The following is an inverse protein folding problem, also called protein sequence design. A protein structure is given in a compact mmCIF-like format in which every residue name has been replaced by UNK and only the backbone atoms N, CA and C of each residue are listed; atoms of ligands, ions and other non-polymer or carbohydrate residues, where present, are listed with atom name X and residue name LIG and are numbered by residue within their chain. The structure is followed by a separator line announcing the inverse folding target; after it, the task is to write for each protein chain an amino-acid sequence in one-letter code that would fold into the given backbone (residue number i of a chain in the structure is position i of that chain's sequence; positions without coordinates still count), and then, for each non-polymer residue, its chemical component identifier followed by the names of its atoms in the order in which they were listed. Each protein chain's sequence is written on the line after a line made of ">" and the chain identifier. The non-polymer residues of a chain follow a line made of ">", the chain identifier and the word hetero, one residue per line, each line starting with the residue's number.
data_IF_156964271888
#
_entry.id   IF_156964271888
#
_cell.length_a   1.000
_cell.length_b   1.000
_cell.length_c   1.000
_cell.angle_alpha   90.00
_cell.angle_beta   90.00
_cell.angle_gamma   90.00
#
_symmetry.space_group_name_H-M   'P 1'
#
loop_
_entity.id
_entity.type
_entity.pdbx_description
1 polymer ?
#
# COMPACT_ATOMS: atom_id res chain seq x y z
N UNK A 1 9.48 2.80 -14.06
CA UNK A 1 8.59 2.29 -12.72
C UNK A 1 9.65 1.72 -11.66
N UNK A 2 10.15 0.38 -12.06
CA UNK A 2 11.42 -0.22 -11.08
C UNK A 2 12.27 0.54 -10.75
N UNK A 3 12.67 1.63 -11.31
CA UNK A 3 13.96 2.49 -10.98
C UNK A 3 13.65 3.28 -10.24
N UNK A 4 12.39 3.78 -10.27
CA UNK A 4 11.65 4.99 -9.15
C UNK A 4 11.26 4.18 -7.94
N UNK A 5 10.92 2.89 -8.17
CA UNK A 5 10.50 2.08 -6.72
C UNK A 5 11.81 1.70 -5.97
N UNK A 6 13.18 1.80 -6.72
CA UNK A 6 14.11 1.18 -5.93
C UNK A 6 15.41 2.63 -5.32
N UNK A 7 14.75 4.21 -6.30
CA UNK A 7 15.29 4.54 -5.55
C UNK A 7 13.96 5.56 -4.10
N UNK A 8 12.68 5.38 -4.23
CA UNK A 8 11.85 5.15 -3.02
C UNK A 8 12.45 4.78 -1.71
N UNK A 9 13.01 3.49 -2.08
CA UNK A 9 13.49 2.30 -0.60
C UNK A 9 14.58 2.76 -0.39
N UNK A 10 15.70 3.37 -0.80
CA UNK A 10 16.91 4.32 -0.60
C UNK A 10 16.48 5.11 0.45
N UNK A 11 15.25 6.61 -0.12
CA UNK A 11 15.41 7.49 0.32
C UNK A 11 14.09 7.57 2.17
N UNK A 12 13.35 6.17 1.32
CA UNK A 12 12.34 5.82 2.63
C UNK A 12 12.24 4.34 3.60
N UNK A 13 13.52 3.96 3.48
CA UNK A 13 14.13 2.31 3.99
C UNK A 13 13.36 2.30 5.13
N UNK A 14 13.21 2.92 6.20
CA UNK A 14 12.47 2.64 7.55
C UNK A 14 10.96 2.49 7.30
N UNK A 15 10.20 3.16 6.50
CA UNK A 15 8.72 3.28 6.25
C UNK A 15 8.54 1.80 5.35
N UNK A 16 9.34 1.45 4.45
CA UNK A 16 9.73 0.39 3.26
C UNK A 16 9.60 -1.32 4.25
N UNK A 17 10.67 -1.27 5.32
CA UNK A 17 10.76 -2.22 6.32
C UNK A 17 9.45 -2.08 7.17
N UNK A 18 9.07 -1.05 7.90
CA UNK A 18 8.27 -1.41 8.42
C UNK A 18 6.70 -1.58 8.13
N UNK A 19 6.61 -1.14 6.80
CA UNK A 19 5.06 -1.79 5.75
C UNK A 19 5.42 -3.36 5.74
N UNK A 20 6.83 -3.88 5.22
CA UNK A 20 7.10 -4.75 4.48
C UNK A 20 6.72 -6.13 5.74
N UNK A 21 7.43 -5.78 7.19
CA UNK A 21 7.30 -6.55 8.30
C UNK A 21 6.17 -6.47 8.48
N UNK A 22 4.62 -5.57 8.79
CA UNK A 22 3.68 -5.26 8.68
C UNK A 22 2.52 -6.42 8.41
N UNK A 23 3.38 -6.82 6.96
CA UNK A 23 2.55 -7.17 6.05
C UNK A 23 2.48 -8.95 6.37
N UNK A 24 3.17 -8.95 7.21
CA UNK A 24 3.20 -10.70 7.56
C UNK A 24 2.08 -10.64 8.71
N UNK A 25 1.75 -9.90 9.25
CA UNK A 25 0.84 -9.42 10.46
C UNK A 25 -0.14 -9.00 10.03
N UNK A 26 -0.90 -8.21 8.99
CA UNK A 26 -2.09 -7.75 8.79
C UNK A 26 -2.66 -7.89 7.35
N UNK A 27 -3.82 -8.43 7.32
CA UNK A 27 -4.50 -8.45 5.55
C UNK A 27 -4.22 -7.01 4.96
N UNK A 28 -4.09 -6.02 5.80
CA UNK A 28 -4.65 -4.80 5.57
C UNK A 28 -3.02 -4.53 4.65
N UNK A 29 -1.80 -4.54 5.60
CA UNK A 29 -0.65 -4.05 5.27
C UNK A 29 -0.36 -4.99 4.14
N UNK A 30 -0.36 -6.40 4.19
CA UNK A 30 0.00 -7.31 3.38
C UNK A 30 -0.52 -6.70 2.08
N UNK A 31 -1.63 -6.14 1.78
CA UNK A 31 -2.64 -5.02 0.67
C UNK A 31 -1.69 -4.18 0.33
N UNK A 32 -1.50 -3.30 0.90
CA UNK A 32 -0.45 -2.08 1.31
C UNK A 32 0.76 -2.31 0.53
N UNK A 33 1.17 -3.73 0.91
CA UNK A 33 2.80 -4.09 0.55
C UNK A 33 2.76 -4.57 -0.89
N UNK A 34 1.10 -4.97 -1.22
CA UNK A 34 1.70 -5.67 -2.67
C UNK A 34 0.92 -4.59 -3.61
N UNK A 35 0.68 -3.52 -3.28
CA UNK A 35 0.19 -2.27 -4.31
C UNK A 35 0.93 -1.13 -3.90
N UNK A 36 1.94 -0.81 -2.95
CA UNK A 36 2.76 -0.01 -3.24
C UNK A 36 4.56 -0.20 -2.19
N UNK A 37 4.42 -1.41 -1.91
CA UNK A 37 5.63 -2.04 -1.07
C UNK A 37 6.91 -2.64 -1.95
N UNK A 38 7.31 -3.90 -0.88
CA UNK A 38 8.35 -4.73 -1.60
C UNK A 38 7.61 -5.40 -2.37
N UNK A 39 6.30 -5.73 -2.50
CA UNK A 39 5.70 -6.96 -2.73
C UNK A 39 5.24 -6.30 -4.06
N UNK A 40 4.97 -5.00 -4.23
CA UNK A 40 4.31 -4.27 -5.65
C UNK A 40 5.82 -4.18 -6.66
N UNK A 41 7.05 -4.00 -5.67
CA UNK A 41 8.54 -3.72 -6.96
C UNK A 41 8.70 -5.31 -6.68
N UNK A 42 8.60 -6.55 -6.31
CA UNK A 42 8.75 -7.79 -7.05
C UNK A 42 7.83 -8.22 -8.29
N UNK A 43 7.00 -7.97 -7.76
CA UNK A 43 5.93 -8.00 -9.15
C UNK A 43 6.13 -7.22 -10.38
N UNK A 44 6.38 -5.95 -10.52
CA UNK A 44 7.25 -5.27 -11.42
C UNK A 44 7.99 -5.62 -11.91
N UNK A 45 9.17 -6.19 -11.12
CA UNK A 45 10.41 -6.43 -11.40
C UNK A 45 9.99 -7.81 -12.20
N UNK A 46 9.33 -8.92 -11.91
CA UNK A 46 8.89 -10.57 -12.63
C UNK A 46 8.35 -9.77 -13.93
N UNK A 47 7.22 -9.03 -13.70
CA UNK A 47 7.06 -8.32 -15.19
C UNK A 47 7.43 -8.07 -16.34
N UNK A 48 8.68 -7.16 -15.58
CA UNK A 48 9.70 -6.69 -16.24
C UNK A 48 10.73 -8.11 -17.24
N UNK A 49 11.02 -8.54 -16.25
CA UNK A 49 12.16 -9.92 -16.44
C UNK A 49 11.45 -10.95 -17.88
N UNK A 50 9.95 -10.94 -17.44
CA UNK A 50 9.24 -11.90 -18.24
C UNK A 50 8.11 -11.24 -19.11
N UNK A 51 8.30 -10.30 -19.37
CA UNK A 51 7.58 -9.48 -20.48
C UNK A 51 7.15 -10.00 -21.85
N UNK A 52 7.68 -10.04 -22.13
CA UNK A 52 7.40 -10.83 -23.28
C UNK A 52 6.88 -12.45 -23.21
N UNK A 53 6.36 -13.28 -22.50
CA UNK A 53 5.55 -14.24 -21.93
C UNK A 53 4.53 -13.60 -21.34
N UNK A 54 4.40 -13.04 -20.73
CA UNK A 54 2.93 -12.34 -19.79
C UNK A 54 2.80 -11.14 -20.79
N UNK A 55 2.87 -10.61 -21.63
CA UNK A 55 2.82 -9.05 -22.05
C UNK A 55 1.04 -9.50 -22.46
N UNK A 56 0.98 -10.60 -23.18
CA UNK A 56 -0.78 -11.01 -23.48
C UNK A 56 -1.69 -11.24 -22.13
N UNK A 57 -1.29 -11.36 -21.34
CA UNK A 57 -2.03 -11.69 -19.93
C UNK A 57 -2.26 -10.17 -19.23
N UNK A 58 -1.14 -9.53 -19.36
CA UNK A 58 -1.12 -8.27 -18.61
C UNK A 58 -2.09 -7.32 -19.35
N UNK A 59 -2.41 -7.08 -20.92
CA UNK A 59 -3.17 -6.41 -21.67
C UNK A 59 -4.56 -7.05 -21.63
N UNK A 60 -4.42 -8.76 -21.45
CA UNK A 60 -6.14 -8.79 -20.99
C UNK A 60 -6.84 -8.54 -19.55
N UNK A 61 -5.93 -8.83 -18.33
CA UNK A 61 -6.34 -8.45 -16.89
C UNK A 61 -6.16 -6.85 -16.94
N UNK A 62 -5.43 -5.79 -17.91
CA UNK A 62 -5.33 -4.79 -17.38
C UNK A 62 -7.33 -4.08 -18.55
N UNK A 63 -7.03 -4.59 -19.65
CA UNK A 63 -8.58 -4.13 -19.89
C UNK A 63 -9.74 -4.69 -19.51
N UNK A 64 -9.69 -6.23 -18.68
CA UNK A 64 -10.61 -6.44 -17.82
C UNK A 64 -11.27 -5.65 -16.55
N UNK A 65 -9.61 -4.70 -16.07
CA UNK A 65 -9.71 -3.92 -14.72
C UNK A 65 -10.48 -2.48 -15.48
N UNK A 66 -10.05 -2.52 -16.39
CA UNK A 66 -10.20 -1.39 -17.27
C UNK A 66 -11.82 -0.77 -17.42
N UNK A 67 -12.74 -2.11 -17.95
CA UNK A 67 -13.66 -2.24 -18.12
C UNK A 67 -14.76 -2.52 -16.71
N UNK A 68 -14.11 -2.62 -15.70
CA UNK A 68 -14.94 -2.62 -14.38
C UNK A 68 -14.78 -1.09 -13.55
N UNK A 69 -13.65 -0.96 -13.60
CA UNK A 69 -13.63 0.49 -13.21
C UNK A 69 -13.81 2.10 -13.71
N UNK A 70 -13.62 1.87 -15.30
CA UNK A 70 -14.23 2.75 -15.89
C UNK A 70 -15.98 2.76 -16.36
N UNK A 71 -16.94 2.92 -15.61
CA UNK A 71 -18.22 2.41 -15.80
C UNK A 71 -18.94 3.63 -15.45
N UNK A 72 -19.90 3.78 -16.42
CA UNK A 72 -21.03 4.75 -15.53
C UNK A 72 -21.06 4.81 -14.30
N UNK A 73 -21.95 4.13 -13.41
CA UNK A 73 -22.60 3.32 -12.49
C UNK A 73 -21.46 3.70 -11.32
N UNK A 74 -20.04 3.39 -11.06
CA UNK A 74 -18.95 4.05 -10.82
C UNK A 74 -18.83 5.21 -10.72
N UNK A 75 -19.03 6.04 -11.14
CA UNK A 75 -18.47 7.66 -11.84
C UNK A 75 -19.47 8.28 -10.50
N UNK A 76 -18.34 8.79 -9.47
CA UNK A 76 -18.78 10.16 -9.13
C UNK A 76 -18.28 11.42 -8.77
N UNK A 77 -18.92 12.34 -9.06
CA UNK A 77 -18.53 13.76 -9.52
C UNK A 77 -19.00 14.70 -7.98
N UNK A 78 -17.93 15.35 -8.00
CA UNK A 78 -18.02 16.44 -7.05
C UNK A 78 -17.80 17.72 -7.69
N UNK A 79 -19.08 18.68 -7.36
CA UNK A 79 -18.54 19.95 -8.15
C UNK A 79 -18.70 21.07 -7.30
N UNK A 80 -18.04 22.27 -7.22
CA UNK A 80 -17.85 23.29 -6.69
C UNK A 80 -17.89 24.62 -7.73
N UNK A 81 -18.77 25.29 -8.02
CA UNK A 81 -19.03 26.10 -8.96
C UNK A 81 -19.93 27.33 -8.77
N UNK A 82 -19.92 28.29 -9.27
CA UNK A 82 -21.14 29.15 -9.20
C UNK A 82 -22.06 28.71 -9.96
N UNK A 83 -23.50 28.86 -9.99
CA UNK A 83 -24.48 28.48 -10.63
C UNK A 83 -24.50 28.62 -11.93
N UNK A 84 -23.74 29.22 -12.82
CA UNK A 84 -23.76 29.25 -14.13
C UNK A 84 -22.94 28.40 -14.76
N UNK A 85 -21.83 27.79 -13.57
CA UNK A 85 -20.90 26.79 -14.33
C UNK A 85 -21.71 25.04 -14.05
N UNK A 86 -22.58 24.95 -13.84
CA UNK A 86 -23.39 23.79 -13.46
C UNK A 86 -23.79 22.85 -14.59
N UNK A 87 -24.90 23.45 -15.50
CA UNK A 87 -25.25 23.26 -16.94
C UNK A 87 -23.93 22.56 -17.73
N UNK A 88 -23.01 23.78 -17.70
CA UNK A 88 -21.75 23.04 -19.09
C UNK A 88 -21.23 22.06 -18.80
N UNK A 89 -20.94 21.48 -17.12
CA UNK A 89 -20.50 20.29 -16.69
C UNK A 89 -21.59 19.46 -16.91
N UNK A 90 -22.78 19.22 -16.68
CA UNK A 90 -23.81 18.21 -16.41
C UNK A 90 -23.99 18.13 -18.30
N UNK A 91 -23.64 19.37 -18.86
CA UNK A 91 -23.54 18.82 -20.57
C UNK A 91 -22.62 17.53 -20.61
N UNK A 92 -21.48 18.19 -20.41
CA UNK A 92 -20.39 17.64 -20.47
C UNK A 92 -20.05 16.03 -20.42
N UNK A 93 -20.73 15.85 -18.62
CA UNK A 93 -21.16 14.41 -17.95
C UNK A 93 -21.90 13.16 -18.91
N UNK A 94 -23.26 14.09 -19.45
CA UNK A 94 -23.89 13.47 -20.36
C UNK A 94 -23.56 12.82 -21.21
N UNK A 95 -22.20 13.56 -22.22
CA UNK A 95 -21.74 13.16 -23.34
C UNK A 95 -20.48 11.97 -23.01
N UNK A 96 -20.40 12.08 -21.77
CA UNK A 96 -19.39 10.78 -20.91
C UNK A 96 -19.91 9.45 -21.37
N UNK A 97 -21.17 9.40 -20.50
CA UNK A 97 -22.32 8.55 -20.45
C UNK A 97 -22.03 7.22 -21.34
N UNK A 98 -22.20 7.72 -22.90
CA UNK A 98 -21.86 6.65 -24.29
C UNK A 98 -20.62 6.09 -24.24
N UNK A 99 -19.34 7.03 -23.40
CA UNK A 99 -18.06 6.46 -23.89
C UNK A 99 -17.40 5.54 -22.37
N UNK A 100 -18.41 5.47 -21.35
CA UNK A 100 -17.85 4.88 -20.64
C UNK A 100 -18.60 3.38 -20.86
N UNK A 101 -17.91 1.95 -19.85
CA UNK A 101 -19.13 1.22 -20.00
C UNK A 101 -20.47 0.97 -19.42
N UNK A 102 -21.47 0.85 -19.89
CA UNK A 102 -22.75 0.10 -19.55
C UNK A 102 -22.80 -1.00 -18.90
N UNK A 103 -23.79 -0.89 -18.07
CA UNK A 103 -24.56 -2.24 -17.28
C UNK A 103 -23.88 -2.40 -16.34
N UNK A 104 -24.79 -2.54 -15.07
CA UNK A 104 -24.88 -2.94 -13.51
C UNK A 104 -24.40 -4.31 -13.71
N UNK A 105 -22.82 -4.79 -13.60
CA UNK A 105 -22.44 -6.24 -13.74
C UNK A 105 -23.16 -6.62 -12.13
N UNK A 106 -23.92 -7.45 -11.66
CA UNK A 106 -23.85 -8.28 -10.57
C UNK A 106 -22.24 -8.20 -9.79
N UNK A 107 -21.70 -7.46 -8.80
CA UNK A 107 -20.52 -7.38 -8.54
C UNK A 107 -20.87 -8.74 -7.42
N UNK A 108 -20.49 -9.77 -7.97
CA UNK A 108 -20.05 -10.81 -7.09
C UNK A 108 -19.13 -10.33 -5.83
N UNK A 109 -19.68 -10.21 -4.60
CA UNK A 109 -18.36 -9.86 -3.36
C UNK A 109 -17.77 -10.89 -3.76
N UNK A 110 -16.58 -10.95 -4.40
CA UNK A 110 -15.26 -11.35 -3.75
C UNK A 110 -14.53 -11.28 -3.06
N UNK A 111 -14.29 -11.74 -1.86
CA UNK A 111 -14.00 -11.16 -0.71
C UNK A 111 -12.14 -12.34 -0.83
N UNK A 112 -10.95 -11.13 -1.29
CA UNK A 112 -10.19 -11.91 -0.99
C UNK A 112 -9.59 -11.78 -0.01
N UNK A 113 -9.21 -13.65 0.59
CA UNK A 113 -8.58 -13.42 1.65
C UNK A 113 -7.00 -13.39 1.49
N UNK A 114 -6.23 -12.52 2.26
CA UNK A 114 -5.32 -12.14 2.15
C UNK A 114 -4.02 -13.17 3.02
N UNK A 115 -3.10 -14.03 3.14
CA UNK A 115 -2.99 -14.73 3.70
C UNK A 115 -1.74 -14.10 4.16
N UNK A 116 -1.50 -13.77 5.76
CA UNK A 116 -0.64 -13.69 6.33
C UNK A 116 0.49 -14.44 6.85
N UNK A 117 1.59 -15.18 6.60
CA UNK A 117 2.84 -15.71 7.39
C UNK A 117 3.65 -14.55 7.91
N UNK A 118 4.21 -15.49 8.57
CA UNK A 118 5.02 -14.57 9.88
C UNK A 118 6.74 -15.08 8.94
N UNK A 119 7.42 -14.20 8.85
CA UNK A 119 8.56 -14.24 8.26
C UNK A 119 9.90 -13.40 8.65
N UNK A 120 11.27 -14.10 8.65
CA UNK A 120 11.91 -13.11 8.94
C UNK A 120 13.02 -12.81 7.28
N UNK A 121 13.37 -11.65 7.33
CA UNK A 121 13.86 -11.26 5.74
C UNK A 121 14.49 -10.42 5.72
N UNK A 122 15.30 -10.65 5.04
CA UNK A 122 16.66 -9.24 4.58
C UNK A 122 16.53 -8.96 2.79
N UNK A 123 16.67 -7.18 2.64
CA UNK A 123 16.82 -6.83 1.61
C UNK A 123 17.89 -6.94 1.87
N UNK A 124 19.48 -6.60 0.78
CA UNK A 124 20.22 -5.79 0.68
C UNK A 124 20.00 -5.03 -0.59
N UNK A 125 20.67 -3.27 -0.34
CA UNK A 125 20.48 -2.68 -1.34
C UNK A 125 22.13 -1.84 -1.16
N UNK A 126 22.16 -1.10 -2.16
CA UNK A 126 23.32 -0.13 -2.09
C UNK A 126 23.46 0.79 -0.73
N UNK A 127 22.85 1.49 -0.65
CA UNK A 127 22.34 1.56 1.44
C UNK A 127 23.41 1.54 1.82
N UNK A 128 24.00 2.65 2.45
CA UNK A 128 25.03 2.56 3.74
C UNK A 128 24.77 2.49 4.45
N UNK A 129 23.13 2.63 4.82
CA UNK A 129 22.46 2.82 5.80
C UNK A 129 20.83 1.97 6.60
N UNK A 130 21.65 1.05 7.32
CA UNK A 130 20.90 -0.15 7.79
C UNK A 130 19.22 0.22 8.15
N UNK A 131 18.48 -0.30 7.72
CA UNK A 131 17.39 -0.23 8.39
C UNK A 131 16.03 -1.65 9.08
N UNK A 132 15.80 -1.79 10.08
CA UNK A 132 15.41 -2.80 11.11
C UNK A 132 13.75 -2.78 11.61
N UNK A 133 13.13 -3.13 11.12
CA UNK A 133 11.70 -3.59 11.54
C UNK A 133 10.99 -4.55 12.15
N UNK A 134 10.87 -4.61 13.80
CA UNK A 134 10.68 -5.90 14.53
C UNK A 134 8.25 -5.64 14.71
N UNK A 135 7.96 -6.55 13.70
CA UNK A 135 6.58 -6.66 14.15
C UNK A 135 6.18 -7.76 15.03
N UNK A 136 4.83 -7.49 15.45
CA UNK A 136 4.23 -8.15 16.04
C UNK A 136 2.61 -8.17 16.76
N UNK A 137 1.82 -8.89 16.75
CA UNK A 137 0.41 -8.66 16.38
C UNK A 137 0.06 -9.26 18.03
N UNK A 138 0.03 -8.13 18.68
CA UNK A 138 -0.64 -8.46 20.61
C UNK A 138 -2.08 -9.19 20.57
N UNK A 139 -2.60 -8.88 19.46
CA UNK A 139 -4.07 -10.11 19.74
C UNK A 139 -4.50 -11.12 19.41
N UNK A 140 -2.90 -11.57 18.67
CA UNK A 140 -2.82 -13.13 18.33
C UNK A 140 -2.09 -13.84 19.47
N UNK A 141 -1.58 -12.84 20.62
CA UNK A 141 -1.34 -12.73 21.84
C UNK A 141 -2.41 -13.22 22.90
N UNK A 142 -3.68 -12.83 22.37
CA UNK A 142 -4.87 -12.99 22.87
C UNK A 142 -4.85 -11.44 24.01
N UNK A 143 -4.34 -10.20 23.47
CA UNK A 143 -4.68 -9.54 24.47
C UNK A 143 -5.12 -8.01 23.68
N UNK A 144 -5.97 -7.79 24.20
CA UNK A 144 -7.12 -6.24 23.47
C UNK A 144 -6.38 -4.88 23.35
N UNK A 145 -6.54 -4.48 22.61
CA UNK A 145 -6.31 -2.77 22.36
C UNK A 145 -7.38 -1.80 22.98
N UNK A 146 -6.45 -1.37 24.04
CA UNK A 146 -7.10 0.02 24.68
C UNK A 146 -6.18 1.11 24.59
N UNK A 147 -6.52 2.25 25.11
CA UNK A 147 -6.15 3.61 25.02
C UNK A 147 -4.74 3.79 25.75
N UNK A 148 -4.62 2.78 26.91
CA UNK A 148 -3.20 2.82 27.53
C UNK A 148 -1.96 2.48 26.55
N UNK A 149 -2.15 1.71 25.18
CA UNK A 149 -0.98 1.17 24.55
C UNK A 149 -0.36 2.64 23.74
N UNK A 150 -1.32 3.73 23.71
CA UNK A 150 -0.57 5.12 22.86
C UNK A 150 -0.02 5.75 24.17
N UNK A 151 -0.12 5.44 25.29
CA UNK A 151 1.23 6.13 26.58
C UNK A 151 2.17 4.72 26.14
N UNK A 152 1.97 3.71 26.15
CA UNK A 152 3.30 2.84 26.55
C UNK A 152 4.18 2.99 24.71
N UNK A 153 3.20 3.25 23.61
CA UNK A 153 3.90 3.70 22.56
C UNK A 153 5.05 5.00 23.02
N UNK A 154 4.99 6.31 23.80
CA UNK A 154 5.41 7.12 24.11
C UNK A 154 6.48 6.74 25.02
N UNK A 155 6.08 6.22 25.87
CA UNK A 155 7.07 5.63 26.64
C UNK A 155 7.95 4.92 26.27
N UNK A 156 8.03 3.79 25.70
CA UNK A 156 8.65 3.29 24.63
C UNK A 156 9.71 3.65 23.68
N UNK A 157 9.14 5.09 22.87
CA UNK A 157 9.66 5.78 21.77
C UNK A 157 11.09 6.65 22.96
N UNK A 158 10.87 7.23 23.61
CA UNK A 158 11.70 8.28 24.34
C UNK A 158 12.29 7.83 25.33
N UNK A 159 11.71 7.06 26.12
CA UNK A 159 12.05 6.82 27.49
C UNK A 159 13.08 5.45 27.38
N UNK A 160 12.98 4.29 26.40
CA UNK A 160 13.74 3.29 26.50
C UNK A 160 14.03 2.95 24.82
N UNK A 161 13.51 3.68 23.74
CA UNK A 161 14.33 2.83 22.62
C UNK A 161 15.43 4.19 22.29
N UNK A 162 14.82 5.10 22.62
CA UNK A 162 16.12 6.28 22.33
C UNK A 162 16.94 6.34 22.93
N UNK A 163 17.20 6.04 24.61
CA UNK A 163 17.88 6.27 25.13
C UNK A 163 19.35 4.86 24.50
N UNK A 164 18.51 3.42 24.47
CA UNK A 164 19.12 2.34 24.37
C UNK A 164 19.70 2.09 22.72
N UNK A 165 18.80 2.90 22.05
CA UNK A 165 19.41 2.08 20.50
C UNK A 165 19.87 3.53 19.80
N UNK A 166 19.01 5.03 20.35
CA UNK A 166 20.02 5.96 19.17
C UNK A 166 21.01 6.49 20.31
N UNK A 167 20.86 6.92 21.64
CA UNK A 167 22.45 7.24 22.69
C UNK A 167 23.18 6.81 22.94
N UNK A 168 22.69 5.52 22.94
CA UNK A 168 24.21 4.39 23.49
C UNK A 168 24.35 3.44 22.28
N UNK A 169 23.68 3.16 21.44
CA UNK A 169 23.69 2.27 20.02
C UNK A 169 24.22 2.62 19.01
N UNK A 170 24.16 4.33 19.00
CA UNK A 170 24.50 5.41 18.23
C UNK A 170 23.54 5.45 16.56
N UNK A 171 22.56 4.12 16.91
CA UNK A 171 21.61 4.61 15.58
C UNK A 171 21.11 6.49 15.21
N UNK A 172 20.59 6.22 14.07
CA UNK A 172 20.29 8.12 13.68
C UNK A 172 18.96 7.95 14.05
N UNK A 173 17.80 6.73 14.42
CA UNK A 173 16.95 7.40 14.87
C UNK A 173 16.21 5.56 15.33
N UNK A 174 14.95 5.76 16.18
CA UNK A 174 14.21 4.53 16.59
C UNK A 174 12.92 5.16 16.77
N UNK A 175 11.95 4.25 16.15
CA UNK A 175 10.43 4.90 16.57
C UNK A 175 9.63 3.08 16.91
N UNK A 176 8.67 3.28 17.91
CA UNK A 176 7.51 2.81 17.69
C UNK A 176 6.02 2.88 17.36
N UNK A 177 5.23 2.31 17.07
CA UNK A 177 3.90 2.48 16.50
C UNK A 177 3.54 1.76 16.45
#
# INVERSE_FOLDING_TARGET
>A
LKSRLQMSFQSSGHTTAALRALSYSSPISKFKDDTDGVGYYQAVKEAEEHFEEQKETLIHNLKEIAARIFRWDNLMVSLTCGEEGLDPVCRELSGMKDRLHGGRTESQETRCILHCTKKNEGFKTSSKVQYVARVGNFIDGGADYCGTLQILKVILSYGYLWQNIRVKGGAYGCMSG
#
